data_IF_843040926160
#
_entry.id   IF_843040926160
#
_cell.length_a   1.000
_cell.length_b   1.000
_cell.length_c   1.000
_cell.angle_alpha   90.00
_cell.angle_beta   90.00
_cell.angle_gamma   90.00
#
_symmetry.space_group_name_H-M   'P 1'
#
loop_
_entity.id
_entity.type
_entity.pdbx_description
1 polymer ?
#
# COMPACT_ATOMS: atom_id res chain seq x y z
N UNK A 1 13.59 -7.64 3.57
CA UNK A 1 13.62 -7.06 5.27
C UNK A 1 14.56 -5.67 5.39
N UNK A 2 13.93 -4.78 5.48
CA UNK A 2 14.61 -3.49 5.52
C UNK A 2 14.33 -2.69 7.36
N UNK A 3 15.23 -2.29 7.68
CA UNK A 3 15.34 -1.24 8.87
C UNK A 3 14.45 -0.18 8.92
N UNK A 4 14.26 0.93 10.16
CA UNK A 4 13.28 1.67 9.74
C UNK A 4 13.45 2.20 11.24
N UNK A 5 12.81 3.78 11.62
CA UNK A 5 13.29 4.25 12.60
C UNK A 5 11.94 3.46 13.72
N UNK A 6 10.98 3.33 13.24
CA UNK A 6 9.72 2.82 14.09
C UNK A 6 9.87 1.26 14.18
N UNK A 7 11.07 0.51 13.55
CA UNK A 7 11.38 -1.22 13.43
C UNK A 7 11.57 -1.39 11.79
N UNK A 8 10.99 -1.99 11.12
CA UNK A 8 11.44 -3.16 10.34
C UNK A 8 10.36 -3.34 9.23
N UNK A 9 10.29 -3.25 7.78
CA UNK A 9 9.36 -3.79 6.86
C UNK A 9 9.67 -4.98 6.01
N UNK A 10 8.78 -6.05 5.79
CA UNK A 10 8.86 -6.95 4.98
C UNK A 10 8.51 -6.59 3.91
N UNK A 11 9.10 -6.57 2.70
CA UNK A 11 8.28 -6.12 0.88
C UNK A 11 9.32 -7.07 0.73
N UNK A 12 8.75 -7.55 -0.61
CA UNK A 12 8.97 -8.72 -1.98
C UNK A 12 9.16 -7.81 -3.63
N UNK A 13 9.30 -8.51 -4.61
CA UNK A 13 9.15 -7.87 -5.41
C UNK A 13 9.25 -9.37 -6.78
N UNK A 14 8.48 -9.35 -7.70
CA UNK A 14 8.61 -10.67 -8.66
C UNK A 14 9.46 -9.38 -9.89
N UNK A 15 10.27 -10.23 -10.59
CA UNK A 15 10.69 -9.46 -11.62
C UNK A 15 11.28 -10.18 -12.82
N UNK A 16 11.45 -10.11 -13.59
CA UNK A 16 11.42 -11.18 -14.76
C UNK A 16 12.51 -9.96 -15.66
N UNK A 17 13.45 -10.92 -16.69
CA UNK A 17 14.06 -10.23 -17.63
C UNK A 17 13.57 -10.18 -19.26
N UNK A 18 12.79 -9.67 -19.72
CA UNK A 18 12.34 -9.69 -21.06
C UNK A 18 12.77 -8.81 -22.24
N UNK A 19 13.25 -9.89 -23.16
CA UNK A 19 14.39 -8.51 -24.37
C UNK A 19 15.59 -7.83 -24.08
N UNK A 20 15.97 -8.53 -22.85
CA UNK A 20 17.29 -7.52 -22.17
C UNK A 20 16.87 -6.78 -20.99
N UNK A 21 15.63 -6.14 -21.03
CA UNK A 21 15.00 -5.31 -20.09
C UNK A 21 14.45 -5.73 -18.98
N UNK A 22 14.73 -5.45 -17.53
CA UNK A 22 14.08 -5.69 -16.36
C UNK A 22 12.63 -5.16 -16.50
N UNK A 23 12.05 -5.94 -15.85
CA UNK A 23 10.30 -5.46 -15.45
C UNK A 23 9.58 -5.91 -14.68
N UNK A 24 9.04 -5.39 -13.63
CA UNK A 24 8.64 -5.57 -12.50
C UNK A 24 7.59 -6.01 -12.36
N UNK A 25 6.92 -7.41 -12.48
CA UNK A 25 5.68 -7.88 -12.38
C UNK A 25 4.20 -7.85 -11.22
N UNK A 26 5.54 -7.28 -10.06
CA UNK A 26 4.76 -7.42 -8.99
C UNK A 26 5.80 -6.86 -7.70
N UNK A 27 5.07 -6.00 -6.73
CA UNK A 27 5.51 -5.75 -5.62
C UNK A 27 4.32 -6.25 -4.42
N UNK A 28 5.06 -6.45 -3.16
CA UNK A 28 4.18 -7.45 -2.24
C UNK A 28 4.81 -6.53 -0.80
N UNK A 29 3.77 -5.93 -0.14
CA UNK A 29 4.00 -5.81 1.07
C UNK A 29 2.46 -6.19 1.99
N UNK A 30 2.78 -6.22 3.07
CA UNK A 30 2.19 -5.78 4.02
C UNK A 30 1.25 -5.03 4.99
N UNK A 31 -0.17 -4.89 4.75
CA UNK A 31 -0.42 -3.78 5.60
C UNK A 31 -2.25 -4.08 6.43
N UNK A 32 -2.36 -3.54 7.76
CA UNK A 32 -3.52 -3.56 7.97
C UNK A 32 -4.76 -2.76 8.20
N UNK A 33 -6.14 -2.91 8.59
CA UNK A 33 -7.14 -1.93 8.10
C UNK A 33 -7.95 -2.59 9.51
N UNK A 34 -8.70 -1.60 9.87
CA UNK A 34 -9.88 -1.23 11.07
C UNK A 34 -10.47 -0.17 10.71
N UNK A 35 -12.22 -0.36 10.94
CA UNK A 35 -12.92 0.43 10.98
C UNK A 35 -12.52 1.15 12.61
N UNK A 36 -12.47 2.38 11.91
CA UNK A 36 -12.80 3.43 13.53
C UNK A 36 -13.45 4.03 14.04
N UNK A 37 -14.42 4.34 12.83
CA UNK A 37 -15.89 4.83 13.31
C UNK A 37 -16.86 4.19 11.91
N UNK A 38 -18.07 3.94 12.39
CA UNK A 38 -19.34 3.62 11.76
C UNK A 38 -20.59 4.74 12.20
N UNK A 39 -21.02 4.91 11.00
CA UNK A 39 -22.01 6.40 11.04
C UNK A 39 -22.34 7.48 9.70
N UNK A 40 -23.03 8.10 10.15
CA UNK A 40 -23.11 9.47 8.95
C UNK A 40 -22.28 10.63 9.21
N UNK A 41 -21.27 10.87 8.47
CA UNK A 41 -20.68 12.22 8.02
C UNK A 41 -21.85 12.83 7.47
N UNK A 42 -21.90 13.97 8.45
CA UNK A 42 -22.94 15.30 7.57
C UNK A 42 -22.06 16.59 7.12
N UNK A 43 -22.24 17.18 6.24
CA UNK A 43 -22.24 18.25 5.70
C UNK A 43 -23.41 19.46 4.95
N UNK A 44 -23.28 20.59 4.50
CA UNK A 44 -23.80 21.56 3.96
C UNK A 44 -24.50 20.80 2.82
N UNK A 45 -25.83 21.13 2.29
CA UNK A 45 -26.36 21.21 1.90
C UNK A 45 -26.18 21.40 0.27
N UNK A 46 -25.27 22.58 -0.14
CA UNK A 46 -24.92 23.10 -1.23
C UNK A 46 -23.51 22.61 -1.55
N UNK A 47 -22.56 21.66 -0.80
CA UNK A 47 -21.41 21.39 -0.83
C UNK A 47 -20.63 20.59 -2.11
N UNK A 48 -21.97 20.34 -3.10
CA UNK A 48 -21.18 19.44 -3.90
C UNK A 48 -22.00 20.05 -5.79
#
# INVERSE_FOLDING_TARGET
RFGHPSGTLRVGAQAELIDGKWAVKKAIMSRSARVLMEGWVRVPGDAF
#
